data_IF_136334740438
#
_entry.id   IF_136334740438
#
_cell.length_a   1.000
_cell.length_b   1.000
_cell.length_c   1.000
_cell.angle_alpha   90.00
_cell.angle_beta   90.00
_cell.angle_gamma   90.00
#
_symmetry.space_group_name_H-M   'P 1'
#
loop_
_entity.id
_entity.type
_entity.pdbx_description
1 polymer ?
#
# COMPACT_ATOMS: atom_id res chain seq x y z
N UNK A 1 -23.07 20.63 29.02
CA UNK A 1 -22.59 19.76 28.00
C UNK A 1 -21.23 18.81 28.70
N UNK A 2 -20.95 18.44 28.03
CA UNK A 2 -19.82 17.37 28.18
C UNK A 2 -18.68 18.33 27.69
N UNK A 3 -17.37 18.66 29.12
CA UNK A 3 -16.34 19.55 28.99
C UNK A 3 -15.58 18.99 27.34
N UNK A 4 -15.71 17.56 27.56
CA UNK A 4 -14.84 16.78 26.66
C UNK A 4 -15.39 16.44 24.57
N UNK A 5 -16.51 17.32 24.46
CA UNK A 5 -17.34 17.08 23.54
C UNK A 5 -16.93 18.22 22.42
N UNK A 6 -16.60 17.95 21.21
CA UNK A 6 -15.86 18.67 20.26
C UNK A 6 -17.46 19.27 19.25
N UNK A 7 -17.77 20.68 19.81
CA UNK A 7 -19.02 21.39 19.28
C UNK A 7 -18.52 21.67 17.71
N UNK A 8 -19.69 22.60 17.08
CA UNK A 8 -19.31 23.18 16.04
C UNK A 8 -19.41 24.74 16.45
N UNK A 9 -18.49 25.65 16.09
CA UNK A 9 -18.18 27.02 16.06
C UNK A 9 -19.41 27.95 14.73
N UNK A 10 -20.12 28.01 15.20
CA UNK A 10 -21.09 29.18 14.26
C UNK A 10 -20.32 30.02 13.73
N UNK A 11 -20.26 30.75 11.97
CA UNK A 11 -19.86 31.59 11.54
C UNK A 11 -19.93 32.99 12.20
N UNK A 12 -20.83 33.33 13.02
CA UNK A 12 -20.58 34.72 13.80
C UNK A 12 -20.08 34.82 15.29
N UNK A 13 -19.62 33.62 15.67
CA UNK A 13 -18.98 33.26 16.70
C UNK A 13 -17.09 32.93 16.89
N UNK A 14 -17.14 32.31 15.37
CA UNK A 14 -15.24 32.77 15.04
C UNK A 14 -14.54 33.43 15.53
N UNK A 15 -14.80 34.81 15.16
CA UNK A 15 -13.87 36.00 15.82
C UNK A 15 -13.92 35.71 17.41
N UNK A 16 -14.47 34.90 18.14
CA UNK A 16 -14.67 34.98 19.60
C UNK A 16 -13.50 33.21 19.91
N UNK A 17 -13.42 33.03 19.31
CA UNK A 17 -12.83 31.34 19.15
C UNK A 17 -11.60 31.27 18.43
N UNK A 18 -11.46 31.96 17.26
CA UNK A 18 -10.53 31.63 16.37
C UNK A 18 -9.92 32.78 16.49
N UNK A 19 -8.20 33.37 17.07
CA UNK A 19 -7.64 34.23 17.27
C UNK A 19 -6.21 34.24 16.09
N UNK A 20 -6.44 35.21 14.73
CA UNK A 20 -5.31 35.43 13.91
C UNK A 20 -4.15 35.79 14.24
N UNK A 21 -2.89 35.17 14.26
CA UNK A 21 -1.63 35.84 14.67
C UNK A 21 -1.56 37.02 13.73
N UNK A 22 -0.96 37.72 14.42
CA UNK A 22 -0.42 39.38 13.35
C UNK A 22 0.83 39.02 12.20
N UNK A 23 1.15 37.66 12.49
CA UNK A 23 2.09 37.19 11.52
C UNK A 23 1.42 36.18 10.47
N UNK A 24 1.51 36.29 9.34
CA UNK A 24 1.08 35.66 8.16
C UNK A 24 2.57 35.06 7.54
N UNK A 25 2.52 33.90 7.71
CA UNK A 25 3.67 33.16 6.91
C UNK A 25 3.32 32.41 5.63
N UNK A 26 3.85 32.05 4.84
CA UNK A 26 3.76 30.59 3.53
C UNK A 26 3.96 29.41 4.30
N UNK A 27 2.80 28.85 4.31
CA UNK A 27 3.37 27.48 4.67
C UNK A 27 4.06 26.39 3.61
N UNK A 28 5.00 26.18 4.01
CA UNK A 28 6.23 25.51 3.26
C UNK A 28 5.76 23.66 3.47
N UNK A 29 5.28 23.35 2.41
CA UNK A 29 4.71 22.01 2.15
C UNK A 29 6.00 20.67 2.86
N UNK A 30 5.93 19.89 3.63
CA UNK A 30 6.43 18.93 4.22
C UNK A 30 6.58 17.81 2.69
N UNK A 31 7.94 17.86 1.89
CA UNK A 31 8.52 16.93 1.16
C UNK A 31 8.37 15.36 1.65
N UNK A 32 7.81 14.50 0.52
CA UNK A 32 7.14 13.08 1.19
C UNK A 32 6.97 12.02 -0.20
N UNK A 33 7.34 10.76 -0.31
CA UNK A 33 7.67 10.08 -1.41
C UNK A 33 5.53 9.55 -1.18
N UNK A 34 5.48 9.33 -2.54
CA UNK A 34 3.71 8.52 -1.94
C UNK A 34 3.69 7.10 -1.36
N UNK A 35 5.19 6.50 -1.85
CA UNK A 35 4.81 5.20 -0.64
C UNK A 35 5.39 5.32 0.51
N UNK A 36 5.38 6.47 0.73
CA UNK A 36 6.18 6.79 2.23
C UNK A 36 4.67 7.13 2.98
N UNK A 37 3.81 7.64 2.68
CA UNK A 37 2.78 8.48 3.10
C UNK A 37 1.76 7.70 4.14
N UNK A 38 2.26 7.85 5.41
CA UNK A 38 1.10 6.91 6.05
C UNK A 38 0.06 8.13 7.81
N UNK A 39 0.14 7.01 8.59
CA UNK A 39 -1.20 7.70 9.57
C UNK A 39 -0.26 8.77 10.31
N UNK A 40 0.69 9.11 10.18
CA UNK A 40 1.72 10.07 10.94
C UNK A 40 1.93 11.56 10.62
N UNK A 41 1.38 11.12 8.33
CA UNK A 41 1.32 12.50 7.80
C UNK A 41 -0.26 12.71 8.22
N UNK A 42 -1.35 12.77 8.46
CA UNK A 42 -2.72 12.37 8.64
C UNK A 42 -2.64 14.41 9.39
N UNK A 43 -2.97 15.66 8.31
CA UNK A 43 -3.18 16.92 8.83
C UNK A 43 -1.91 17.67 8.30
N UNK A 44 -0.90 16.88 7.74
CA UNK A 44 -0.29 17.88 7.07
C UNK A 44 -0.31 18.11 5.77
N UNK A 45 0.05 19.39 5.14
CA UNK A 45 0.29 19.65 4.39
C UNK A 45 1.18 19.46 3.47
N UNK A 46 1.60 18.54 2.77
CA UNK A 46 2.99 17.86 2.33
C UNK A 46 2.72 18.09 0.55
N UNK A 47 4.33 17.99 0.30
CA UNK A 47 4.63 17.83 -1.58
C UNK A 47 5.14 16.57 -1.76
N UNK A 48 3.87 16.03 -3.15
CA UNK A 48 4.57 14.57 -3.58
C UNK A 48 5.08 15.16 -5.06
N UNK A 49 6.30 14.48 -5.07
CA UNK A 49 7.01 14.64 -6.38
C UNK A 49 6.75 13.07 -7.31
N UNK A 50 6.96 13.52 -8.67
CA UNK A 50 6.94 12.09 -9.44
C UNK A 50 5.85 12.14 -9.69
N UNK A 51 4.40 12.71 -9.66
CA UNK A 51 3.27 12.17 -9.96
C UNK A 51 3.16 11.46 -11.14
N UNK A 52 1.58 10.87 -11.61
CA UNK A 52 1.17 10.75 -13.13
C UNK A 52 -0.50 10.14 -12.27
N UNK A 53 -1.37 10.69 -13.16
CA UNK A 53 -2.97 10.29 -13.07
C UNK A 53 -2.57 8.99 -13.96
N UNK A 54 -3.18 7.95 -13.75
CA UNK A 54 -3.63 6.79 -14.63
C UNK A 54 -3.82 7.46 -16.02
N UNK A 55 -3.19 6.81 -17.10
CA UNK A 55 -3.88 6.84 -18.48
C UNK A 55 -5.25 6.52 -18.66
N UNK A 56 -6.28 5.99 -18.18
CA UNK A 56 -7.48 5.35 -18.01
C UNK A 56 -8.49 6.78 -17.41
N UNK A 57 -8.18 7.84 -17.08
CA UNK A 57 -8.46 8.69 -16.68
C UNK A 57 -8.40 10.34 -17.18
N UNK A 58 -7.76 9.91 -18.35
CA UNK A 58 -7.60 11.09 -19.48
C UNK A 58 -8.79 11.69 -20.13
N UNK A 59 -8.65 13.01 -20.14
CA UNK A 59 -10.27 13.63 -20.50
C UNK A 59 -11.19 13.86 -19.35
N UNK A 60 -10.87 13.32 -18.33
CA UNK A 60 -12.08 13.09 -16.40
C UNK A 60 -11.97 14.33 -16.16
N UNK A 61 -12.57 15.26 -15.43
CA UNK A 61 -12.15 16.30 -14.13
C UNK A 61 -12.11 15.74 -13.40
N UNK A 62 -11.48 16.35 -11.90
CA UNK A 62 -11.56 16.20 -10.85
C UNK A 62 -12.48 15.88 -10.04
N UNK A 63 -13.56 16.30 -10.41
CA UNK A 63 -14.96 15.70 -9.58
C UNK A 63 -15.85 14.63 -10.99
N UNK A 64 -16.40 13.76 -10.62
CA UNK A 64 -17.28 13.12 -11.72
C UNK A 64 -18.93 13.76 -11.43
N UNK A 65 -19.09 14.27 -12.67
CA UNK A 65 -20.09 14.66 -12.37
C UNK A 65 -21.63 13.82 -12.19
N UNK A 66 -21.58 12.11 -12.29
CA UNK A 66 -22.25 11.71 -12.08
C UNK A 66 -21.99 11.31 -10.23
N UNK A 67 -21.31 11.98 -9.22
CA UNK A 67 -20.86 11.25 -7.96
C UNK A 67 -21.57 12.59 -6.94
N UNK A 68 -22.35 12.52 -6.35
CA UNK A 68 -23.22 13.41 -5.46
C UNK A 68 -22.10 14.58 -4.33
N UNK A 69 -21.18 13.68 -3.63
CA UNK A 69 -20.38 13.90 -2.54
C UNK A 69 -18.89 14.05 -3.13
N UNK A 70 -18.10 13.26 -2.84
CA UNK A 70 -16.75 13.20 -3.31
C UNK A 70 -16.12 12.61 -4.06
N UNK A 71 -15.25 12.70 -4.87
CA UNK A 71 -14.91 12.06 -6.10
C UNK A 71 -12.91 11.82 -5.72
N UNK A 72 -13.34 10.13 -5.87
CA UNK A 72 -11.49 9.30 -5.72
C UNK A 72 -10.92 9.28 -6.88
N UNK A 73 -10.10 10.33 -6.83
CA UNK A 73 -8.65 10.00 -8.51
C UNK A 73 -8.00 9.11 -8.00
N UNK A 74 -7.55 8.21 -8.62
CA UNK A 74 -5.99 7.74 -8.23
C UNK A 74 -5.02 8.16 -8.80
N UNK A 75 -4.14 8.58 -7.89
CA UNK A 75 -2.70 8.74 -8.51
C UNK A 75 -1.89 8.18 -8.34
N UNK A 76 -0.58 7.85 -8.96
CA UNK A 76 0.54 7.38 -8.61
C UNK A 76 1.75 7.47 -8.66
N UNK A 77 2.87 7.33 -8.27
CA UNK A 77 4.22 7.27 -8.36
C UNK A 77 4.43 6.18 -8.93
N UNK A 78 5.40 6.38 -10.35
CA UNK A 78 6.25 5.13 -10.81
C UNK A 78 7.58 4.76 -9.96
N UNK A 79 7.23 3.01 -9.44
CA UNK A 79 8.42 2.64 -8.91
C UNK A 79 8.97 1.88 -9.96
N UNK A 80 10.24 1.57 -9.58
CA UNK A 80 11.39 0.52 -10.48
C UNK A 80 10.35 -0.26 -10.98
N UNK A 81 9.74 -1.19 -10.29
CA UNK A 81 8.89 -2.08 -11.27
C UNK A 81 7.42 -1.88 -10.72
N UNK A 82 6.36 -1.04 -11.65
CA UNK A 82 4.83 -0.47 -11.18
C UNK A 82 5.13 0.70 -10.55
N UNK A 83 3.72 0.63 -10.14
CA UNK A 83 3.34 2.07 -9.38
C UNK A 83 3.09 1.73 -7.84
N UNK A 84 3.68 2.77 -7.19
CA UNK A 84 2.75 3.33 -6.21
C UNK A 84 1.51 4.19 -6.12
N UNK A 85 0.36 3.83 -5.87
CA UNK A 85 -1.04 4.25 -5.60
C UNK A 85 -1.69 4.62 -4.74
N UNK A 86 -2.09 6.03 -4.61
CA UNK A 86 -3.07 6.81 -3.45
C UNK A 86 -3.91 7.02 -4.08
N UNK A 87 -5.06 7.77 -3.29
CA UNK A 87 -6.11 8.35 -3.63
C UNK A 87 -6.29 10.13 -3.20
N UNK A 88 -6.46 10.82 -4.63
CA UNK A 88 -6.97 12.37 -4.39
C UNK A 88 -8.29 12.51 -4.52
N UNK A 89 -8.75 12.96 -3.53
CA UNK A 89 -10.09 13.25 -3.12
C UNK A 89 -10.05 15.03 -3.33
N UNK A 90 -11.67 15.15 -3.84
CA UNK A 90 -12.23 16.41 -4.30
C UNK A 90 -13.46 16.47 -4.17
N UNK A 91 -14.48 16.90 -3.64
CA UNK A 91 -15.39 17.65 -3.30
C UNK A 91 -16.36 18.07 -4.41
N UNK A 92 -17.60 17.28 -4.53
CA UNK A 92 -18.25 18.23 -5.64
C UNK A 92 -18.50 19.42 -5.57
N UNK A 93 -18.36 19.87 -4.34
CA UNK A 93 -18.76 21.69 -4.32
C UNK A 93 -17.22 21.99 -4.25
N UNK A 94 -16.17 21.81 -4.48
CA UNK A 94 -14.78 22.33 -5.09
C UNK A 94 -14.81 23.14 -6.44
N UNK A 95 -14.62 24.75 -6.56
CA UNK A 95 -14.45 25.70 -7.23
C UNK A 95 -13.99 25.13 -8.46
N UNK A 96 -13.20 23.77 -8.53
CA UNK A 96 -11.95 23.72 -9.55
C UNK A 96 -12.51 22.41 -9.70
N UNK A 97 -14.16 21.99 -9.46
CA UNK A 97 -14.00 20.17 -9.74
C UNK A 97 -14.57 19.92 -11.05
N UNK A 98 -15.23 21.06 -12.10
CA UNK A 98 -14.99 20.21 -13.21
C UNK A 98 -13.78 20.78 -14.33
N UNK A 99 -12.94 21.03 -13.70
CA UNK A 99 -11.33 21.31 -14.33
C UNK A 99 -11.30 19.87 -15.14
N UNK A 100 -10.71 19.36 -15.97
CA UNK A 100 -10.13 18.08 -16.40
C UNK A 100 -8.75 17.80 -15.84
N UNK A 101 -8.44 17.00 -15.33
CA UNK A 101 -7.26 16.56 -14.62
C UNK A 101 -6.12 16.89 -15.72
N UNK A 102 -4.98 17.63 -15.17
CA UNK A 102 -3.97 17.60 -16.07
C UNK A 102 -2.96 16.33 -16.18
N UNK A 103 -3.08 16.14 -17.48
CA UNK A 103 -2.24 14.82 -18.08
C UNK A 103 -0.88 15.27 -18.00
N UNK A 104 -0.05 14.54 -17.41
CA UNK A 104 1.26 14.56 -17.67
C UNK A 104 2.28 13.90 -15.93
N UNK A 105 3.74 13.81 -15.52
CA UNK A 105 4.04 14.05 -14.81
C UNK A 105 4.53 15.45 -13.61
N UNK A 106 4.64 15.20 -12.40
CA UNK A 106 3.80 16.45 -12.04
C UNK A 106 4.35 16.28 -10.31
N UNK A 107 3.79 17.33 -9.80
CA UNK A 107 4.26 17.42 -8.17
C UNK A 107 2.78 17.77 -7.87
N UNK A 108 1.91 17.25 -6.96
CA UNK A 108 0.50 17.43 -5.96
C UNK A 108 1.09 18.54 -4.43
N UNK A 109 0.63 19.32 -4.23
CA UNK A 109 0.24 19.53 -2.87
C UNK A 109 -0.68 19.56 -2.08
N UNK A 110 -0.89 18.59 -1.16
CA UNK A 110 -1.75 18.35 -0.72
C UNK A 110 -2.14 18.47 0.87
N UNK A 111 -3.22 18.40 1.45
CA UNK A 111 -3.42 18.24 2.94
C UNK A 111 -3.81 16.41 2.88
N UNK A 112 -3.15 15.37 3.88
CA UNK A 112 -3.19 14.19 4.25
C UNK A 112 -4.42 14.25 5.26
N UNK A 113 -5.55 13.33 4.63
CA UNK A 113 -6.58 12.99 5.69
C UNK A 113 -7.24 11.43 5.37
N UNK A 114 -8.18 11.40 5.93
CA UNK A 114 -8.43 10.20 5.78
C UNK A 114 -10.06 10.46 4.90
N UNK A 115 -10.41 9.62 4.08
CA UNK A 115 -11.66 8.90 3.45
C UNK A 115 -13.12 9.32 4.31
N UNK A 116 -14.06 9.87 4.00
CA UNK A 116 -15.49 9.78 4.79
C UNK A 116 -15.09 8.89 5.91
N UNK A 117 -15.26 7.46 5.64
CA UNK A 117 -15.30 6.21 6.27
C UNK A 117 -14.31 6.00 7.48
N UNK A 118 -13.08 6.47 7.11
CA UNK A 118 -11.78 6.38 7.82
C UNK A 118 -10.83 5.39 7.68
N UNK A 119 -11.23 4.64 6.54
CA UNK A 119 -10.37 3.70 6.26
C UNK A 119 -9.42 3.85 5.38
N UNK A 120 -8.94 4.78 4.38
CA UNK A 120 -8.21 5.17 3.37
C UNK A 120 -7.84 6.13 3.87
N UNK A 121 -6.44 6.56 3.35
CA UNK A 121 -5.43 7.45 3.53
C UNK A 121 -5.94 8.40 1.98
N UNK A 122 -6.23 9.80 2.29
CA UNK A 122 -6.55 10.41 0.94
C UNK A 122 -5.74 12.18 0.93
N UNK A 123 -5.66 11.97 0.15
CA UNK A 123 -4.62 13.28 -1.08
C UNK A 123 -6.17 14.71 -0.66
N UNK A 124 -6.40 15.81 0.06
CA UNK A 124 -7.22 16.91 -0.18
C UNK A 124 -6.85 17.95 -0.58
N UNK A 125 -7.25 19.03 -1.91
CA UNK A 125 -6.61 19.58 -2.59
C UNK A 125 -7.47 21.12 -1.91
N UNK A 126 -6.51 21.92 -1.53
CA UNK A 126 -7.55 23.51 -1.26
C UNK A 126 -7.57 23.96 -2.81
N UNK A 127 -6.70 23.86 -3.49
CA UNK A 127 -7.13 24.69 -5.15
C UNK A 127 -6.71 23.50 -6.42
N UNK A 128 -7.22 23.85 -7.77
CA UNK A 128 -6.17 22.93 -8.63
C UNK A 128 -4.95 23.38 -8.92
N UNK A 129 -4.29 24.56 -8.20
CA UNK A 129 -3.07 25.34 -8.57
C UNK A 129 -2.09 24.32 -7.69
N UNK A 130 -2.79 23.61 -6.83
CA UNK A 130 -1.49 22.83 -6.10
C UNK A 130 -1.58 21.42 -6.82
N UNK A 131 -1.72 21.02 -7.98
CA UNK A 131 -1.83 20.25 -9.13
C UNK A 131 -0.86 20.59 -10.26
N UNK A 132 0.37 20.45 -10.69
CA UNK A 132 1.23 20.96 -11.41
C UNK A 132 1.79 19.88 -12.18
N UNK A 133 0.79 19.68 -13.05
CA UNK A 133 1.58 18.07 -14.41
C UNK A 133 2.44 18.70 -15.56
N UNK A 134 2.95 19.49 -15.46
CA UNK A 134 3.61 20.19 -16.14
C UNK A 134 5.07 19.51 -16.68
N UNK A 135 5.34 18.47 -16.49
CA UNK A 135 6.83 17.28 -16.73
C UNK A 135 6.09 16.29 -17.68
N UNK A 136 7.66 15.21 -18.16
CA UNK A 136 7.02 14.23 -18.95
C UNK A 136 6.35 12.76 -17.47
N UNK A 137 5.52 12.45 -18.23
CA UNK A 137 5.43 11.29 -17.50
C UNK A 137 6.57 10.50 -16.74
N UNK A 138 6.51 9.34 -15.45
CA UNK A 138 7.53 8.92 -15.37
C UNK A 138 6.89 7.60 -16.10
N UNK A 139 7.97 6.32 -16.17
CA UNK A 139 7.92 5.19 -16.86
C UNK A 139 8.34 4.43 -15.93
N UNK A 140 7.90 3.16 -15.93
CA UNK A 140 7.97 1.74 -15.05
C UNK A 140 8.61 0.85 -15.35
N UNK A 141 10.02 0.53 -15.85
CA UNK A 141 10.20 -0.86 -15.86
C UNK A 141 9.41 -2.43 -16.04
N UNK A 142 9.85 -2.88 -16.69
CA UNK A 142 9.33 -4.16 -16.66
C UNK A 142 10.12 -5.86 -15.96
N UNK A 143 9.48 -6.30 -15.78
CA UNK A 143 10.20 -7.66 -14.80
C UNK A 143 10.90 -7.95 -16.31
N UNK A 144 10.63 -8.30 -17.33
CA UNK A 144 11.26 -8.65 -18.47
C UNK A 144 12.93 -8.01 -18.96
N UNK A 145 13.07 -6.60 -18.22
CA UNK A 145 14.03 -5.86 -18.35
C UNK A 145 15.42 -6.07 -17.28
N UNK A 146 14.84 -7.36 -15.77
CA UNK A 146 15.47 -7.91 -15.01
C UNK A 146 15.65 -9.47 -15.53
N UNK A 147 16.29 -9.92 -16.74
CA UNK A 147 16.50 -11.32 -16.91
C UNK A 147 16.24 -12.61 -15.91
N UNK A 148 17.83 -11.84 -14.56
CA UNK A 148 18.28 -12.75 -13.59
C UNK A 148 17.53 -12.96 -12.73
N UNK A 149 16.86 -14.28 -12.88
CA UNK A 149 16.03 -15.07 -11.67
C UNK A 149 16.82 -15.74 -10.43
N UNK A 150 16.85 -15.29 -9.25
CA UNK A 150 17.76 -15.50 -7.77
C UNK A 150 16.98 -16.62 -7.43
N UNK A 151 15.67 -16.67 -7.27
CA UNK A 151 14.87 -17.43 -6.99
C UNK A 151 13.25 -17.63 -7.38
N UNK A 152 13.28 -18.42 -7.83
CA UNK A 152 11.51 -19.12 -8.35
C UNK A 152 10.66 -19.86 -7.42
N UNK A 153 9.89 -19.99 -7.03
CA UNK A 153 8.73 -21.48 -6.74
C UNK A 153 7.46 -20.83 -7.09
N UNK A 154 6.74 -22.11 -7.70
CA UNK A 154 5.58 -21.83 -8.09
C UNK A 154 4.46 -22.57 -7.45
N UNK A 155 5.06 -23.64 -6.39
CA UNK A 155 4.74 -24.89 -5.37
C UNK A 155 3.77 -25.68 -6.33
N UNK A 156 3.92 -25.72 -7.45
CA UNK A 156 3.28 -26.69 -8.73
C UNK A 156 3.41 -28.46 -8.05
N UNK A 157 4.38 -28.47 -7.65
CA UNK A 157 5.05 -29.64 -6.78
C UNK A 157 4.43 -30.17 -5.82
N UNK A 158 4.20 -29.05 -5.02
CA UNK A 158 4.03 -29.11 -3.46
C UNK A 158 2.62 -29.75 -3.33
N UNK A 159 2.59 -30.76 -2.20
CA UNK A 159 1.57 -31.21 -1.73
C UNK A 159 1.02 -31.88 -0.27
N UNK A 160 0.45 -31.33 0.71
CA UNK A 160 0.09 -31.08 1.54
C UNK A 160 1.10 -30.19 2.77
N UNK A 161 2.05 -30.16 3.52
CA UNK A 161 2.61 -29.42 3.78
C UNK A 161 3.52 -28.79 3.05
N UNK A 162 3.86 -27.77 2.97
CA UNK A 162 5.14 -27.29 2.32
C UNK A 162 6.00 -27.87 2.48
N UNK A 163 7.09 -28.39 1.82
CA UNK A 163 8.51 -29.07 2.20
C UNK A 163 9.20 -28.64 0.53
N UNK A 164 9.83 -27.61 0.64
CA UNK A 164 10.76 -27.34 -0.51
C UNK A 164 12.45 -27.38 0.07
N UNK A 165 13.02 -28.16 -1.05
CA UNK A 165 14.45 -28.18 -0.56
C UNK A 165 15.05 -26.90 -0.45
N UNK A 166 15.76 -27.19 0.73
CA UNK A 166 16.74 -25.76 1.21
C UNK A 166 15.32 -24.72 1.93
N UNK A 167 14.48 -25.02 1.86
CA UNK A 167 13.37 -23.92 2.84
C UNK A 167 12.65 -24.52 3.98
N UNK A 168 12.58 -23.86 4.99
CA UNK A 168 11.79 -23.92 6.35
C UNK A 168 10.65 -23.82 6.21
N UNK A 169 9.56 -24.31 7.15
CA UNK A 169 8.27 -24.23 7.39
C UNK A 169 8.35 -24.58 9.01
N UNK A 170 8.17 -23.13 9.43
CA UNK A 170 8.26 -23.08 10.95
C UNK A 170 7.40 -22.87 11.65
N UNK A 171 6.93 -23.47 12.45
CA UNK A 171 5.94 -23.09 13.48
C UNK A 171 6.26 -22.60 14.74
N UNK A 172 5.99 -21.19 15.18
CA UNK A 172 6.28 -20.45 16.47
C UNK A 172 5.20 -20.52 17.24
N UNK A 173 4.40 -20.55 16.96
CA UNK A 173 3.36 -20.46 17.86
C UNK A 173 1.77 -21.20 17.42
N UNK A 174 1.28 -22.46 18.23
CA UNK A 174 0.32 -23.03 17.37
C UNK A 174 0.72 -24.25 16.79
N UNK A 175 -0.23 -24.72 15.79
CA UNK A 175 -0.19 -26.19 15.39
C UNK A 175 -0.47 -26.12 13.53
N UNK A 176 -0.62 -24.71 13.17
CA UNK A 176 -0.74 -25.20 11.76
C UNK A 176 0.66 -24.55 11.10
N UNK A 177 0.77 -25.60 9.83
CA UNK A 177 2.09 -24.97 9.31
C UNK A 177 1.53 -24.40 7.73
N UNK A 178 2.45 -23.90 6.88
CA UNK A 178 1.94 -23.66 5.23
C UNK A 178 1.47 -25.03 4.41
N UNK A 179 0.82 -24.99 3.92
CA UNK A 179 -0.13 -26.13 3.22
C UNK A 179 0.05 -25.20 1.34
N UNK A 180 0.16 -26.59 0.45
CA UNK A 180 -0.47 -26.68 -0.74
C UNK A 180 -1.95 -26.32 -0.68
N UNK A 181 -2.13 -25.25 -1.15
CA UNK A 181 -3.19 -25.04 -2.10
C UNK A 181 -3.63 -25.13 -3.01
N UNK A 182 -4.34 -26.05 -3.90
CA UNK A 182 -4.79 -26.16 -4.96
C UNK A 182 -5.94 -25.54 -5.39
N UNK A 183 -5.36 -24.23 -6.25
CA UNK A 183 -6.79 -23.18 -7.09
C UNK A 183 -7.80 -24.22 -8.33
N UNK A 184 -8.75 -24.70 -8.33
CA UNK A 184 -9.03 -25.28 -9.54
C UNK A 184 -9.47 -24.52 -10.79
N UNK A 185 -9.48 -23.22 -10.14
CA UNK A 185 -9.87 -22.17 -11.37
C UNK A 185 -8.96 -21.68 -11.95
N UNK A 186 -7.53 -21.61 -11.37
CA UNK A 186 -6.53 -21.57 -12.23
C UNK A 186 -5.38 -22.41 -12.62
N UNK A 187 -6.13 -23.84 -11.77
CA UNK A 187 -5.72 -25.39 -11.77
C UNK A 187 -3.87 -25.23 -11.76
N UNK A 188 -3.80 -24.19 -10.57
CA UNK A 188 -2.37 -24.04 -10.23
C UNK A 188 -2.33 -24.12 -8.79
N UNK A 189 -1.19 -23.98 -8.19
CA UNK A 189 -1.06 -24.72 -6.88
C UNK A 189 -0.47 -23.26 -6.09
N UNK A 190 -0.52 -23.24 -4.88
CA UNK A 190 0.03 -22.08 -4.15
C UNK A 190 0.05 -22.48 -2.70
N UNK A 191 1.37 -21.65 -1.90
CA UNK A 191 0.93 -21.93 -0.41
C UNK A 191 0.18 -20.91 0.31
N UNK A 192 -0.30 -21.89 1.24
CA UNK A 192 -2.16 -21.34 1.90
C UNK A 192 -1.48 -21.46 3.46
N UNK A 193 -1.73 -20.36 4.74
CA UNK A 193 -1.60 -20.51 5.89
C UNK A 193 -3.44 -20.20 6.26
N UNK A 194 -3.84 -21.26 7.34
CA UNK A 194 -5.01 -21.08 7.90
C UNK A 194 -5.06 -21.68 9.16
N UNK A 195 -6.06 -20.99 9.95
CA UNK A 195 -5.75 -21.44 11.67
C UNK A 195 -7.12 -21.74 11.90
N UNK A 196 -7.52 -21.61 10.88
CA UNK A 196 -9.24 -22.05 11.04
C UNK A 196 -9.87 -22.98 11.55
N UNK A 197 -10.17 -23.41 12.84
CA UNK A 197 -10.97 -24.28 13.61
C UNK A 197 -9.62 -25.47 14.12
N UNK A 198 -8.95 -24.80 14.27
CA UNK A 198 -7.11 -25.19 14.90
C UNK A 198 -7.51 -25.59 16.36
N UNK A 199 -8.50 -24.88 17.45
CA UNK A 199 -8.33 -24.62 18.12
C UNK A 199 -6.87 -24.11 18.95
N UNK A 200 -5.93 -23.72 18.30
CA UNK A 200 -4.96 -22.81 19.17
C UNK A 200 -5.67 -21.42 19.40
N UNK A 201 -5.05 -21.09 20.27
CA UNK A 201 -5.04 -19.64 20.60
C UNK A 201 -4.28 -18.57 20.00
N UNK A 202 -3.69 -18.83 19.26
CA UNK A 202 -3.26 -17.61 17.78
C UNK A 202 -1.87 -18.70 17.15
N UNK A 203 -1.64 -18.67 15.79
CA UNK A 203 -0.96 -19.00 15.21
C UNK A 203 0.20 -18.26 14.37
N UNK A 204 1.65 -18.52 14.80
CA UNK A 204 2.79 -17.69 14.17
C UNK A 204 3.57 -18.62 13.52
N UNK A 205 3.16 -18.66 11.92
CA UNK A 205 4.04 -19.97 11.17
C UNK A 205 4.95 -18.63 10.35
N UNK A 206 6.13 -19.67 10.23
CA UNK A 206 7.33 -19.03 8.94
C UNK A 206 7.92 -19.98 7.65
N UNK A 207 7.60 -18.88 6.40
CA UNK A 207 8.23 -20.27 5.22
C UNK A 207 9.23 -19.30 5.14
N UNK A 208 10.41 -19.72 5.39
CA UNK A 208 11.55 -19.18 5.36
C UNK A 208 12.41 -19.78 3.78
N UNK A 209 12.86 -18.85 2.94
CA UNK A 209 13.61 -19.30 1.71
C UNK A 209 14.58 -19.71 2.26
N UNK A 210 15.21 -20.27 0.93
CA UNK A 210 17.29 -20.68 1.11
C UNK A 210 17.41 -19.07 0.92
N UNK A 211 18.45 -18.85 1.71
CA UNK A 211 19.40 -17.56 1.43
C UNK A 211 19.74 -17.39 -0.07
N UNK A 212 19.76 -16.35 -0.52
CA UNK A 212 20.11 -16.10 -1.96
C UNK A 212 20.88 -14.75 -2.09
N UNK A 213 22.17 -14.72 -2.45
CA UNK A 213 23.04 -13.91 -2.98
C UNK A 213 23.15 -12.70 -3.88
N UNK A 214 22.94 -11.38 -2.88
CA UNK A 214 22.49 -10.36 -3.41
C UNK A 214 23.80 -9.37 -4.30
N UNK A 215 24.78 -9.96 -3.40
CA UNK A 215 26.15 -9.48 -3.38
C UNK A 215 26.88 -9.37 -5.44
N UNK A 216 26.18 -9.91 -5.97
CA UNK A 216 26.54 -10.21 -6.93
C UNK A 216 25.74 -9.63 -8.47
N UNK A 217 24.77 -8.70 -7.55
CA UNK A 217 23.39 -8.00 -8.63
C UNK A 217 23.33 -6.43 -7.71
N UNK A 218 22.65 -5.63 -8.60
CA UNK A 218 22.61 -4.36 -8.08
C UNK A 218 21.56 -3.65 -8.23
N UNK A 219 20.35 -4.42 -8.26
CA UNK A 219 18.68 -4.48 -8.55
C UNK A 219 18.37 -5.35 -8.23
N UNK A 220 17.78 -5.77 -6.98
CA UNK A 220 16.57 -7.11 -6.74
C UNK A 220 15.50 -6.82 -6.14
N UNK A 221 14.61 -7.17 -6.70
CA UNK A 221 13.13 -7.53 -6.75
C UNK A 221 12.43 -8.60 -6.20
N UNK A 222 11.71 -8.78 -5.24
CA UNK A 222 10.66 -9.41 -5.09
C UNK A 222 9.21 -9.01 -5.51
N UNK A 223 8.98 -10.24 -6.38
CA UNK A 223 7.63 -10.80 -7.16
C UNK A 223 6.88 -11.90 -6.73
N UNK A 224 5.55 -11.53 -6.32
CA UNK A 224 4.47 -12.25 -5.67
C UNK A 224 3.08 -11.91 -6.03
N UNK A 225 2.34 -12.94 -5.76
CA UNK A 225 0.53 -13.13 -5.36
C UNK A 225 -0.01 -13.60 -4.63
N UNK A 226 -0.64 -12.38 -3.81
CA UNK A 226 -1.20 -12.87 -2.63
C UNK A 226 -2.71 -12.64 -2.81
N UNK A 227 -3.33 -13.92 -2.22
CA UNK A 227 -4.71 -13.55 -2.22
C UNK A 227 -5.72 -14.27 -0.84
N UNK A 228 -6.61 -13.72 -0.45
CA UNK A 228 -7.24 -14.00 0.97
C UNK A 228 -8.56 -14.79 0.71
N UNK A 229 -9.10 -16.03 1.49
CA UNK A 229 -9.96 -16.57 1.48
C UNK A 229 -10.94 -15.88 3.23
N UNK A 230 -11.34 -15.03 3.42
CA UNK A 230 -12.12 -15.12 4.52
C UNK A 230 -10.78 -14.75 5.66
N UNK A 231 -9.64 -13.61 5.50
CA UNK A 231 -8.74 -13.18 5.88
C UNK A 231 -9.11 -13.21 7.68
N UNK A 232 -10.36 -12.67 8.32
CA UNK A 232 -10.62 -12.47 9.62
C UNK A 232 -9.53 -11.92 10.71
N UNK A 233 -9.04 -10.43 10.55
CA UNK A 233 -7.86 -10.67 11.06
C UNK A 233 -6.26 -10.95 10.90
N UNK A 234 -6.02 -11.74 10.62
CA UNK A 234 -4.80 -12.83 9.72
C UNK A 234 -3.94 -11.37 9.11
N UNK A 235 -2.71 -11.47 9.63
CA UNK A 235 -1.81 -10.66 8.65
C UNK A 235 -0.95 -12.07 7.95
N UNK A 236 -0.28 -10.98 6.83
CA UNK A 236 0.89 -11.80 5.91
C UNK A 236 1.63 -10.40 6.34
N UNK A 237 3.14 -10.76 6.44
CA UNK A 237 4.04 -9.95 6.59
C UNK A 237 5.38 -10.76 5.75
N UNK A 238 5.94 -9.67 4.89
CA UNK A 238 7.56 -9.79 4.47
C UNK A 238 8.65 -9.83 4.89
N UNK A 239 9.70 -10.62 5.03
CA UNK A 239 10.83 -10.02 5.86
C UNK A 239 11.75 -10.40 5.16
N UNK A 240 12.83 -9.62 5.66
CA UNK A 240 14.55 -9.87 5.11
C UNK A 240 15.58 -9.97 6.16
N UNK A 241 16.12 -11.06 6.52
CA UNK A 241 17.08 -11.21 7.22
C UNK A 241 18.72 -10.93 6.36
N UNK A 242 19.39 -10.24 6.94
CA UNK A 242 21.25 -10.76 6.72
C UNK A 242 22.08 -11.58 7.58
N UNK A 243 21.77 -11.78 8.85
CA UNK A 243 22.33 -12.52 9.76
C UNK A 243 21.64 -13.97 10.16
N UNK A 244 20.53 -14.20 9.25
CA UNK A 244 19.72 -15.36 9.27
C UNK A 244 20.92 -16.51 9.20
N UNK A 245 20.97 -17.67 10.08
CA UNK A 245 22.05 -18.76 9.80
C UNK A 245 21.41 -20.06 9.17
N UNK A 246 19.74 -19.73 8.63
CA UNK A 246 19.70 -20.88 7.91
C UNK A 246 18.99 -22.08 8.27
N UNK A 247 18.38 -21.61 9.85
CA UNK A 247 18.04 -23.23 10.55
C UNK A 247 16.61 -22.34 11.90
N UNK A 248 15.60 -23.48 12.15
CA UNK A 248 14.33 -22.83 12.72
C UNK A 248 14.76 -22.34 14.05
N UNK A 249 15.90 -23.06 14.88
CA UNK A 249 16.32 -22.45 15.88
C UNK A 249 17.16 -20.62 15.92
N UNK A 250 17.45 -20.45 14.88
CA UNK A 250 18.29 -18.96 14.85
C UNK A 250 16.79 -17.69 14.42
N UNK A 251 15.67 -18.41 14.26
CA UNK A 251 14.48 -17.60 13.34
C UNK A 251 14.83 -16.25 14.48
N UNK A 252 14.73 -17.00 15.97
CA UNK A 252 14.29 -15.70 16.98
C UNK A 252 15.38 -15.14 17.28
N UNK A 253 16.54 -15.30 16.88
CA UNK A 253 18.09 -14.72 17.09
C UNK A 253 18.56 -13.61 16.19
N UNK A 254 17.51 -14.04 14.86
CA UNK A 254 18.36 -13.25 13.81
C UNK A 254 17.43 -11.60 13.75
N UNK A 255 17.82 -11.23 13.36
CA UNK A 255 17.24 -9.36 12.91
C UNK A 255 16.32 -9.45 11.40
N UNK A 256 14.71 -9.20 11.75
CA UNK A 256 14.42 -8.98 10.82
C UNK A 256 13.52 -7.85 10.27
N UNK A 257 13.73 -7.03 9.11
CA UNK A 257 13.40 -6.01 8.60
C UNK A 257 12.24 -6.22 7.83
N UNK A 258 10.81 -5.86 8.35
CA UNK A 258 9.88 -5.79 7.11
C UNK A 258 9.82 -4.88 5.81
N UNK A 259 9.95 -5.76 4.73
CA UNK A 259 9.45 -5.23 3.36
C UNK A 259 8.30 -4.62 2.97
N UNK A 260 7.95 -3.45 2.10
CA UNK A 260 6.91 -2.95 1.53
C UNK A 260 6.25 -3.67 0.58
N UNK A 261 5.94 -4.86 1.20
CA UNK A 261 5.41 -5.82 0.31
C UNK A 261 3.63 -5.13 0.06
N UNK A 262 3.02 -5.12 -1.29
CA UNK A 262 1.49 -5.10 -1.03
C UNK A 262 0.73 -6.50 -0.80
N UNK A 263 0.29 -6.89 0.19
CA UNK A 263 -0.19 -7.87 1.04
C UNK A 263 -1.82 -7.59 1.00
N UNK A 264 -2.75 -8.73 -0.26
CA UNK A 264 -3.86 -8.27 -0.12
C UNK A 264 -4.67 -8.12 1.45
N UNK A 265 -5.90 -7.05 1.35
CA UNK A 265 -6.52 -6.50 2.19
C UNK A 265 -7.37 -7.54 2.34
N UNK A 266 -7.93 -7.61 3.53
CA UNK A 266 -9.19 -8.13 4.35
C UNK A 266 -10.51 -8.44 3.71
N UNK A 267 -10.84 -7.25 2.92
CA UNK A 267 -12.44 -6.88 2.30
C UNK A 267 -12.08 -7.44 1.07
N UNK A 268 -10.71 -7.61 0.48
CA UNK A 268 -10.93 -8.16 -1.02
C UNK A 268 -11.76 -9.18 -1.13
N UNK A 269 -11.85 -9.09 -2.66
CA UNK A 269 -12.87 -10.09 -3.28
C UNK A 269 -12.39 -11.98 -3.19
N UNK A 270 -12.85 -13.21 -2.61
CA UNK A 270 -12.62 -14.23 -2.64
C UNK A 270 -11.95 -14.36 -4.04
N UNK A 271 -10.68 -14.79 -4.54
CA UNK A 271 -10.12 -15.46 -5.63
C UNK A 271 -9.59 -14.28 -6.22
N UNK A 272 -9.82 -12.86 -5.95
CA UNK A 272 -8.62 -11.52 -6.39
C UNK A 272 -7.39 -11.76 -5.53
N UNK A 273 -6.38 -11.82 -7.12
CA UNK A 273 -4.78 -11.91 -6.62
C UNK A 273 -4.24 -10.79 -6.65
N UNK A 274 -3.58 -10.42 -6.01
CA UNK A 274 -2.92 -9.44 -5.61
C UNK A 274 -1.73 -9.16 -5.89
N UNK A 275 -1.08 -8.73 -6.66
CA UNK A 275 -0.02 -8.82 -7.47
C UNK A 275 1.22 -7.66 -6.31
N UNK A 276 1.92 -8.19 -5.89
CA UNK A 276 3.39 -7.42 -5.18
C UNK A 276 4.69 -7.62 -5.91
N UNK A 277 5.55 -6.75 -6.30
CA UNK A 277 6.75 -6.24 -6.89
C UNK A 277 7.22 -4.76 -6.40
N UNK A 278 8.73 -5.24 -5.96
CA UNK A 278 9.06 -4.09 -5.23
C UNK A 278 10.81 -4.52 -5.00
#
# INVERSE_FOLDING_TARGET
TDAMEIESVALNQMNNHFFRSEETAVIVPKEVSLAGINASDIGTFICVKELVFPLGLEGKSFVDPKEDFDTQRKIQSCQTLGYADLLLETSSFASFGNKALPMGGGIINAVVSKDYNGHFLVLVLNTSDDVKMTNERCTTRSESDFPLTLLAEYFETASGEISITDWINYREAGTKSWRSYSDTYSQSKAARMGSKNSGDAYTSTWLLTKGVDLESTAEEFLSFETSNSFANGSTLKVLISTDWEGTAAAVSSATWHVLPAKIVSNGEGYKNWVHSTF
#
